data_IF_431596787610
#
_entry.id   IF_431596787610
#
_cell.length_a   1.000
_cell.length_b   1.000
_cell.length_c   1.000
_cell.angle_alpha   90.00
_cell.angle_beta   90.00
_cell.angle_gamma   90.00
#
_symmetry.space_group_name_H-M   'P 1'
#
loop_
_entity.id
_entity.type
_entity.pdbx_description
1 polymer ?
#
# COMPACT_ATOMS: atom_id res chain seq x y z
N UNK A 1 -9.29 -5.33 -3.12
CA UNK A 1 -9.87 -3.99 -2.70
C UNK A 1 -9.50 -2.77 -2.88
N UNK A 2 -10.17 -1.93 -2.54
CA UNK A 2 -10.06 -0.54 -3.65
C UNK A 2 -9.60 0.28 -2.63
N UNK A 3 -8.46 1.23 -3.10
CA UNK A 3 -8.26 2.39 -2.42
C UNK A 3 -8.30 3.61 -2.90
N UNK A 4 -8.11 4.50 -2.44
CA UNK A 4 -8.76 5.74 -3.03
C UNK A 4 -7.94 6.81 -2.12
N UNK A 5 -6.94 7.27 -2.14
CA UNK A 5 -6.61 8.49 -1.52
C UNK A 5 -7.43 9.57 -0.89
N UNK A 6 -7.58 9.48 0.57
CA UNK A 6 -7.91 11.07 1.21
C UNK A 6 -7.22 11.83 1.05
N UNK A 7 -8.21 13.19 0.07
CA UNK A 7 -7.60 14.53 -0.28
C UNK A 7 -9.21 15.10 -0.62
N UNK A 8 -8.85 16.07 0.08
CA UNK A 8 -10.44 17.02 0.33
C UNK A 8 -10.67 17.03 -1.49
N UNK A 9 -11.64 17.29 -2.11
CA UNK A 9 -12.31 16.83 -3.33
C UNK A 9 -11.66 18.04 -4.12
N UNK A 10 -10.45 18.02 -5.09
CA UNK A 10 -10.72 19.07 -5.54
C UNK A 10 -10.77 18.44 -7.36
N UNK A 11 -11.51 19.03 -7.95
CA UNK A 11 -12.54 18.79 -9.14
C UNK A 11 -11.55 18.57 -10.39
N UNK A 12 -10.42 18.13 -9.89
CA UNK A 12 -9.08 18.30 -11.45
C UNK A 12 -9.27 17.08 -11.76
N UNK A 13 -9.74 16.58 -12.91
CA UNK A 13 -9.29 15.48 -14.01
C UNK A 13 -10.37 14.28 -13.68
N UNK A 14 -10.37 13.70 -14.88
CA UNK A 14 -11.04 12.01 -14.91
C UNK A 14 -10.99 11.29 -13.96
N UNK A 15 -12.33 10.59 -13.65
CA UNK A 15 -11.94 9.49 -12.63
C UNK A 15 -11.77 8.19 -13.40
N UNK A 16 -10.49 7.72 -12.51
CA UNK A 16 -9.83 6.16 -13.02
C UNK A 16 -9.79 5.34 -11.78
N UNK A 17 -10.01 4.51 -12.55
CA UNK A 17 -9.60 3.18 -11.62
C UNK A 17 -8.77 2.16 -12.51
N UNK A 18 -7.87 2.09 -11.76
CA UNK A 18 -6.73 0.76 -12.39
C UNK A 18 -7.12 -0.24 -11.30
N UNK A 19 -7.11 -1.54 -12.31
CA UNK A 19 -7.26 -3.03 -11.62
C UNK A 19 -5.74 -3.35 -11.85
N UNK A 20 -5.20 -3.78 -10.74
CA UNK A 20 -3.89 -4.79 -11.32
C UNK A 20 -3.53 -5.43 -9.69
N UNK A 21 -2.12 -5.64 -9.81
CA UNK A 21 -1.24 -5.84 -8.89
C UNK A 21 0.27 -5.65 -9.18
N UNK A 22 1.37 -5.69 -7.85
CA UNK A 22 3.16 -5.53 -8.08
C UNK A 22 3.11 -4.22 -8.76
N UNK A 23 4.23 -4.05 -9.31
CA UNK A 23 5.00 -3.26 -9.83
C UNK A 23 4.39 -2.37 -10.88
N UNK A 24 3.54 -3.31 -11.73
CA UNK A 24 3.03 -2.13 -12.71
C UNK A 24 2.28 -1.41 -12.59
N UNK A 25 1.03 -2.00 -11.56
CA UNK A 25 0.29 -1.52 -10.93
C UNK A 25 0.56 -0.19 -10.53
N UNK A 26 1.49 -0.16 -9.63
CA UNK A 26 2.00 1.34 -8.76
C UNK A 26 3.06 2.67 -8.92
N UNK A 27 3.84 1.55 -10.86
CA UNK A 27 3.89 2.78 -11.69
C UNK A 27 3.05 3.18 -12.70
N UNK A 28 2.02 2.67 -12.93
CA UNK A 28 1.15 3.15 -13.44
C UNK A 28 0.46 4.43 -12.94
N UNK A 29 0.24 4.26 -11.33
CA UNK A 29 -0.50 5.08 -10.39
C UNK A 29 0.31 6.61 -10.46
N UNK A 30 1.80 6.11 -10.13
CA UNK A 30 2.63 7.42 -10.14
C UNK A 30 2.56 7.90 -11.16
N UNK A 31 2.60 7.86 -12.49
CA UNK A 31 2.30 7.78 -13.66
C UNK A 31 0.71 9.23 -13.96
N UNK A 32 -0.26 8.54 -13.14
CA UNK A 32 -1.39 8.90 -13.20
C UNK A 32 -1.40 10.12 -12.32
N UNK A 33 -1.11 10.10 -10.96
CA UNK A 33 -1.44 11.09 -10.13
C UNK A 33 -1.19 12.43 -10.73
N UNK A 34 -0.12 12.72 -11.71
CA UNK A 34 -0.13 13.98 -12.19
C UNK A 34 -0.72 13.99 -12.89
N UNK A 35 -1.95 13.88 -13.70
CA UNK A 35 -3.18 14.13 -14.35
C UNK A 35 -4.84 14.12 -14.09
N UNK A 36 -4.46 13.47 -12.81
CA UNK A 36 -5.76 13.63 -11.76
C UNK A 36 -5.61 13.11 -10.36
N UNK A 37 -6.70 13.87 -9.71
CA UNK A 37 -6.63 13.60 -7.91
C UNK A 37 -7.62 12.15 -8.23
N UNK A 38 -9.00 12.37 -8.95
CA UNK A 38 -9.96 11.11 -8.89
C UNK A 38 -9.53 9.99 -9.29
N UNK A 39 -8.14 9.23 -8.54
CA UNK A 39 -7.71 7.62 -9.25
C UNK A 39 -8.05 7.07 -7.97
N UNK A 40 -8.69 5.74 -8.32
CA UNK A 40 -9.00 4.54 -7.67
C UNK A 40 -7.53 3.33 -7.84
N UNK A 41 -7.54 2.41 -7.12
CA UNK A 41 -6.90 0.85 -7.30
C UNK A 41 -7.68 0.36 -6.90
N UNK A 42 -7.60 -0.67 -7.36
CA UNK A 42 -8.21 -1.90 -7.23
C UNK A 42 -7.16 -3.02 -7.17
N UNK A 43 -6.38 -3.55 -6.17
CA UNK A 43 -5.41 -4.17 -5.92
C UNK A 43 -5.91 -5.79 -5.05
N UNK A 44 -5.17 -6.39 -6.48
CA UNK A 44 -5.08 -8.05 -6.32
C UNK A 44 -4.94 -8.57 -4.96
N UNK A 45 -5.23 -9.01 -4.14
CA UNK A 45 -4.78 -9.38 -2.70
C UNK A 45 -4.07 -11.21 -3.25
N UNK A 46 -3.71 -11.48 -3.80
CA UNK A 46 -3.30 -13.00 -4.18
C UNK A 46 -1.50 -13.28 -4.02
N UNK A 47 -1.04 -12.35 -3.52
CA UNK A 47 0.71 -12.11 -3.95
C UNK A 47 1.04 -13.03 -2.41
N UNK A 48 1.79 -13.91 -2.64
CA UNK A 48 2.54 -14.99 -1.75
C UNK A 48 3.86 -14.28 -1.25
N UNK A 49 4.44 -13.36 -2.59
CA UNK A 49 5.96 -13.39 -2.27
C UNK A 49 6.87 -12.99 -1.35
N UNK A 50 8.38 -12.86 -0.81
CA UNK A 50 8.47 -12.03 -0.14
C UNK A 50 8.47 -11.77 1.49
N UNK A 51 7.95 -10.87 1.92
CA UNK A 51 7.40 -10.98 3.25
C UNK A 51 6.23 -10.95 3.47
N UNK A 52 4.90 -10.96 2.52
CA UNK A 52 4.19 -11.06 2.39
C UNK A 52 3.36 -12.22 2.69
N UNK A 53 3.88 -13.20 1.76
CA UNK A 53 3.35 -14.70 2.73
C UNK A 53 3.91 -15.37 4.15
N UNK A 54 4.39 -14.22 4.66
CA UNK A 54 4.63 -14.52 5.95
C UNK A 54 3.76 -14.33 6.85
N UNK A 55 3.85 -12.61 6.87
CA UNK A 55 2.65 -12.28 7.48
C UNK A 55 1.15 -12.48 7.18
N UNK A 56 0.86 -13.34 5.57
CA UNK A 56 -0.53 -14.04 5.98
C UNK A 56 -0.65 -14.79 6.18
N UNK A 57 0.25 -16.05 6.77
CA UNK A 57 0.45 -17.24 7.42
C UNK A 57 0.10 -16.47 8.67
N UNK A 58 1.19 -15.89 9.11
CA UNK A 58 1.56 -15.77 10.96
C UNK A 58 0.54 -14.65 10.90
N UNK A 59 -0.07 -14.09 10.42
CA UNK A 59 -1.46 -13.03 11.21
C UNK A 59 -2.72 -13.17 10.59
N UNK A 60 -2.82 -14.35 9.69
CA UNK A 60 -3.79 -14.25 8.59
C UNK A 60 -4.54 -12.98 8.22
N UNK A 61 -3.78 -12.19 7.80
CA UNK A 61 -4.16 -10.96 7.05
C UNK A 61 -3.86 -11.72 5.23
N UNK A 62 -4.48 -10.21 4.64
CA UNK A 62 -4.47 -10.24 3.64
C UNK A 62 -2.93 -9.70 3.04
N UNK A 63 -2.30 -10.29 1.83
CA UNK A 63 -0.95 -10.33 1.54
C UNK A 63 -0.71 -8.39 1.62
N UNK A 64 -0.17 -7.91 1.84
CA UNK A 64 0.02 -6.10 2.53
C UNK A 64 1.45 -5.64 1.23
N UNK A 65 1.73 -6.77 0.50
CA UNK A 65 3.30 -5.93 -0.08
C UNK A 65 2.66 -5.04 -1.50
N UNK A 66 1.50 -5.56 -2.36
CA UNK A 66 0.77 -4.95 -3.86
C UNK A 66 0.24 -3.75 -3.07
N UNK A 67 -0.30 -3.60 -2.05
CA UNK A 67 -1.33 -2.72 -1.26
C UNK A 67 0.00 -1.70 -1.12
N UNK A 68 0.34 -2.04 -0.37
CA UNK A 68 1.71 -1.12 0.37
C UNK A 68 2.54 -0.24 -0.55
N UNK A 69 2.87 -0.60 -1.84
CA UNK A 69 3.17 -0.84 -3.54
C UNK A 69 2.49 0.60 -3.99
N UNK A 70 1.05 0.81 -3.76
CA UNK A 70 -0.02 0.87 -4.52
C UNK A 70 -0.44 2.63 -3.41
N UNK A 71 -0.19 2.14 -1.93
CA UNK A 71 -0.23 3.18 -1.07
C UNK A 71 0.95 4.63 -1.46
N UNK A 72 2.27 4.01 -1.34
CA UNK A 72 2.88 4.65 -1.40
C UNK A 72 3.26 5.28 -2.62
N UNK A 73 2.60 4.59 -3.88
CA UNK A 73 2.75 5.59 -5.52
C UNK A 73 1.68 5.95 -5.18
N UNK A 74 0.62 6.42 -4.45
CA UNK A 74 -0.62 7.25 -4.70
C UNK A 74 -0.56 8.18 -3.54
N UNK A 75 0.61 8.38 -2.21
CA UNK A 75 0.94 9.21 -1.80
C UNK A 75 1.90 10.60 -1.50
N UNK A 76 1.65 11.26 -0.82
CA UNK A 76 2.49 12.70 -1.02
C UNK A 76 3.01 12.76 0.15
N UNK A 77 4.36 11.38 0.70
CA UNK A 77 4.74 11.20 1.48
C UNK A 77 5.94 12.22 1.77
N UNK A 78 6.66 12.57 2.45
CA UNK A 78 7.78 13.03 2.62
C UNK A 78 9.15 12.27 3.10
N UNK A 79 9.96 12.71 2.33
CA UNK A 79 11.42 11.59 1.48
C UNK A 79 11.63 11.00 3.33
N UNK A 80 11.62 10.82 4.24
CA UNK A 80 12.07 10.01 4.74
C UNK A 80 11.12 9.02 5.61
N UNK A 81 9.92 9.74 5.69
CA UNK A 81 8.65 8.58 5.47
C UNK A 81 8.78 7.62 4.58
N UNK A 82 9.06 7.62 3.18
CA UNK A 82 9.21 7.18 2.03
C UNK A 82 10.21 6.11 2.18
N UNK A 83 11.74 6.46 2.28
CA UNK A 83 12.63 5.47 3.39
C UNK A 83 12.02 4.70 4.16
N UNK A 84 11.73 5.33 4.92
CA UNK A 84 11.03 3.92 6.16
C UNK A 84 10.50 3.00 6.06
N UNK A 85 9.20 3.25 5.05
CA UNK A 85 8.13 2.60 4.47
C UNK A 85 9.15 1.67 3.65
N UNK A 86 9.74 1.88 3.02
CA UNK A 86 10.74 1.22 2.25
C UNK A 86 11.86 0.05 2.05
N UNK A 87 12.21 0.77 3.68
CA UNK A 87 13.39 -0.03 4.41
C UNK A 87 12.75 -1.24 4.59
N UNK A 88 13.91 -2.23 4.27
CA UNK A 88 14.11 -3.87 4.10
C UNK A 88 15.40 -4.25 5.56
N UNK A 89 14.66 -5.12 6.48
CA UNK A 89 15.38 -5.62 7.22
C UNK A 89 16.76 -6.56 6.73
N UNK A 90 17.91 -6.35 6.31
CA UNK A 90 18.66 -7.06 6.29
C UNK A 90 19.46 -8.45 6.87
N UNK A 91 18.84 -8.68 8.45
CA UNK A 91 19.57 -9.63 9.22
C UNK A 91 18.42 -9.98 10.18
N UNK A 92 18.86 -11.49 10.90
CA UNK A 92 18.01 -11.62 11.66
C UNK A 92 17.04 -11.99 11.15
N UNK A 93 16.24 -12.48 12.39
CA UNK A 93 14.80 -12.72 11.93
C UNK A 93 13.43 -12.23 11.06
N UNK A 94 13.64 -11.07 11.12
CA UNK A 94 13.35 -10.07 9.69
C UNK A 94 13.92 -9.66 8.95
N UNK A 95 14.83 -10.44 8.54
CA UNK A 95 15.23 -10.09 7.58
C UNK A 95 14.31 -10.58 6.06
N UNK A 96 14.12 -9.53 5.12
CA UNK A 96 13.63 -9.60 3.81
C UNK A 96 12.01 -9.14 4.16
N UNK A 97 11.99 -8.73 5.44
CA UNK A 97 10.63 -7.29 5.46
C UNK A 97 11.06 -6.43 5.69
N UNK A 98 9.95 -5.68 5.03
CA UNK A 98 9.76 -4.49 5.05
C UNK A 98 9.22 -3.55 6.15
N UNK A 99 9.58 -2.93 6.40
CA UNK A 99 9.14 -1.86 7.37
C UNK A 99 7.57 -1.25 7.28
N UNK A 100 6.79 -0.74 5.92
CA UNK A 100 6.22 -1.03 5.60
C UNK A 100 5.03 -1.81 5.92
N UNK A 101 5.31 -2.89 5.34
CA UNK A 101 4.73 -4.16 5.23
C UNK A 101 4.45 -4.47 7.11
N UNK A 102 5.16 -4.05 7.71
CA UNK A 102 4.77 -4.48 9.23
C UNK A 102 4.22 -3.14 9.94
N UNK A 103 4.33 -1.92 9.33
CA UNK A 103 3.63 -0.74 9.82
C UNK A 103 2.21 -0.96 9.43
N UNK A 104 2.06 -1.31 8.34
CA UNK A 104 0.49 -1.92 7.70
C UNK A 104 0.12 -3.58 8.85
N UNK A 105 0.77 -4.26 9.00
CA UNK A 105 0.15 -5.83 10.31
C UNK A 105 0.25 -4.44 11.50
N UNK A 106 0.87 -4.07 11.82
CA UNK A 106 0.55 -3.32 13.37
C UNK A 106 -0.62 -2.22 13.32
N UNK A 107 -1.23 -1.70 11.57
CA UNK A 107 -2.66 -1.18 12.27
C UNK A 107 -3.57 -2.25 11.89
N UNK A 108 -3.25 -3.08 11.23
CA UNK A 108 -4.56 -4.10 11.22
C UNK A 108 -4.24 -4.86 12.22
N UNK A 109 -3.40 -5.05 13.59
CA UNK A 109 -3.71 -5.53 14.68
C UNK A 109 -4.36 -4.78 15.75
N UNK A 110 -4.31 -3.19 15.64
CA UNK A 110 -4.87 -2.30 16.12
C UNK A 110 -6.56 -2.09 15.94
N UNK A 111 -6.38 -2.22 14.50
CA UNK A 111 -7.69 -1.71 13.81
C UNK A 111 -9.13 -3.06 13.78
N UNK A 112 -10.12 -2.78 13.43
CA UNK A 112 -11.64 -3.32 13.37
C UNK A 112 -11.08 -4.26 12.24
N UNK A 113 -10.81 -3.82 11.20
CA UNK A 113 -10.79 -4.22 9.51
C UNK A 113 -9.51 -4.37 9.11
N UNK A 114 -9.13 -4.59 8.12
CA UNK A 114 -8.09 -4.62 7.77
C UNK A 114 -7.92 -3.57 6.35
N UNK A 115 -9.50 -2.75 5.92
CA UNK A 115 -9.66 -2.49 5.14
C UNK A 115 -9.94 -0.74 6.20
N UNK A 116 -9.92 -1.16 7.18
CA UNK A 116 -9.54 0.13 8.36
C UNK A 116 -7.98 0.33 8.57
N UNK A 117 -7.19 -0.56 8.12
CA UNK A 117 -6.00 -0.29 8.70
C UNK A 117 -5.40 0.37 7.10
N UNK A 118 -6.05 0.12 6.49
CA UNK A 118 -5.33 0.56 4.99
C UNK A 118 -5.69 2.10 4.97
N UNK A 119 -7.05 1.96 5.21
CA UNK A 119 -7.36 3.75 5.83
C UNK A 119 -6.67 4.45 6.25
N UNK A 120 -6.29 3.88 7.31
CA UNK A 120 -5.41 4.47 8.74
C UNK A 120 -3.96 4.71 7.88
N UNK A 121 -3.29 4.49 7.58
CA UNK A 121 -2.21 4.24 6.87
C UNK A 121 -2.24 5.36 5.74
N UNK A 122 -3.63 5.08 4.71
CA UNK A 122 -3.30 6.82 4.20
C UNK A 122 -3.93 8.00 4.11
N UNK A 123 -3.84 8.11 5.50
CA UNK A 123 -4.25 9.77 6.44
C UNK A 123 -2.75 9.97 6.95
#
# INVERSE_FOLDING_TARGET
>A
MEYQPYRAPRKHGPRIAVIGGGHGLSNMLRGLKDYTENLSAIVTVADDGGGSGALRQDLGMPPPGDIRNCLEALANTEPLMKQLIDYRFQEGTLAGQSFGNLFLAALNGISPSFDTAVRRMSE
#
